data_IF_124352912119
#
_entry.id   IF_124352912119
#
_cell.length_a   1.000
_cell.length_b   1.000
_cell.length_c   1.000
_cell.angle_alpha   90.00
_cell.angle_beta   90.00
_cell.angle_gamma   90.00
#
_symmetry.space_group_name_H-M   'P 1'
#
loop_
_entity.id
_entity.type
_entity.pdbx_description
1 polymer ?
#
# COMPACT_ATOMS: atom_id res chain seq x y z
N UNK A 1 -19.71 57.93 -35.93
CA UNK A 1 -19.22 58.04 -34.62
C UNK A 1 -19.39 56.66 -34.09
N UNK A 2 -18.10 55.98 -33.72
CA UNK A 2 -17.89 54.69 -33.66
C UNK A 2 -17.04 54.47 -32.21
N UNK A 3 -17.32 54.37 -31.00
CA UNK A 3 -16.55 54.28 -29.78
C UNK A 3 -16.25 52.79 -29.63
N UNK A 4 -14.79 52.82 -29.68
CA UNK A 4 -14.02 51.87 -29.49
C UNK A 4 -14.26 51.47 -28.16
N UNK A 5 -14.05 50.19 -27.37
CA UNK A 5 -14.29 49.82 -25.85
C UNK A 5 -12.38 49.45 -25.92
N UNK A 6 -12.09 49.43 -24.68
CA UNK A 6 -10.23 49.20 -25.11
C UNK A 6 -10.38 48.03 -24.18
N UNK A 7 -10.13 46.68 -24.89
CA UNK A 7 -10.37 45.39 -23.84
C UNK A 7 -9.06 45.27 -23.05
N UNK A 8 -8.98 45.23 -22.32
CA UNK A 8 -8.09 45.10 -21.16
C UNK A 8 -7.55 44.01 -21.29
N UNK A 9 -6.09 43.47 -21.61
CA UNK A 9 -5.05 42.74 -21.38
C UNK A 9 -4.90 41.87 -20.01
N UNK A 10 -5.03 40.57 -20.31
CA UNK A 10 -4.87 40.13 -18.84
C UNK A 10 -3.59 40.34 -18.29
N UNK A 11 -3.35 40.90 -17.72
CA UNK A 11 -1.76 40.35 -16.59
C UNK A 11 -1.53 39.51 -16.23
N UNK A 12 -0.74 38.92 -16.75
CA UNK A 12 -0.47 37.35 -16.52
C UNK A 12 0.35 37.50 -14.79
N UNK A 13 -0.93 36.99 -13.78
CA UNK A 13 -0.63 36.91 -12.52
C UNK A 13 0.63 36.02 -12.30
N UNK A 14 1.84 36.63 -12.10
CA UNK A 14 3.27 35.27 -12.18
C UNK A 14 2.72 34.65 -11.00
N UNK A 15 2.58 33.21 -10.95
CA UNK A 15 2.37 32.26 -10.10
C UNK A 15 3.99 32.06 -9.15
N UNK A 16 4.26 32.77 -7.91
CA UNK A 16 5.55 31.84 -7.59
C UNK A 16 5.13 31.31 -6.59
N UNK A 17 5.10 30.31 -6.92
CA UNK A 17 4.93 28.95 -6.64
C UNK A 17 6.31 28.52 -7.65
N UNK A 18 7.51 27.91 -7.54
CA UNK A 18 8.83 27.24 -7.18
C UNK A 18 7.71 26.43 -8.01
N UNK A 19 8.03 25.87 -9.50
CA UNK A 19 7.34 25.23 -10.34
C UNK A 19 7.99 23.75 -9.83
N UNK A 20 7.82 22.67 -8.82
CA UNK A 20 7.79 21.66 -8.56
C UNK A 20 8.48 21.08 -10.21
N UNK A 21 9.14 20.18 -9.42
CA UNK A 21 9.73 19.29 -10.88
C UNK A 21 8.36 18.58 -11.40
N UNK A 22 8.59 18.18 -12.68
CA UNK A 22 7.41 17.07 -13.21
C UNK A 22 6.97 16.21 -12.43
N UNK A 23 5.84 15.85 -12.03
CA UNK A 23 5.52 14.10 -11.65
C UNK A 23 6.47 12.62 -12.40
N UNK A 24 7.44 12.17 -11.92
CA UNK A 24 7.26 11.26 -12.83
C UNK A 24 6.16 9.97 -13.37
N UNK A 25 5.99 8.98 -14.10
CA UNK A 25 4.93 8.18 -14.42
C UNK A 25 4.50 7.91 -13.12
N UNK A 26 5.58 6.74 -12.40
CA UNK A 26 5.21 6.21 -11.24
C UNK A 26 4.17 7.75 -10.13
N UNK A 27 4.97 8.52 -9.44
CA UNK A 27 4.82 9.58 -9.11
C UNK A 27 3.27 9.78 -9.21
N UNK A 28 2.99 9.81 -10.56
CA UNK A 28 1.67 9.93 -11.22
C UNK A 28 0.40 9.23 -10.78
N UNK A 29 1.37 8.26 -11.08
CA UNK A 29 0.20 6.85 -11.16
C UNK A 29 -0.65 6.96 -9.26
N UNK A 30 0.42 6.98 -8.42
CA UNK A 30 0.20 7.38 -6.92
C UNK A 30 -0.34 8.54 -6.11
N UNK A 31 -0.36 9.58 -7.10
CA UNK A 31 -1.01 11.31 -6.81
C UNK A 31 -2.85 10.79 -8.16
N UNK A 32 -3.04 9.92 -8.96
CA UNK A 32 -4.39 10.21 -9.55
C UNK A 32 -5.24 9.06 -8.46
N UNK A 33 -4.50 8.03 -8.41
CA UNK A 33 -4.75 7.18 -7.40
C UNK A 33 -5.68 8.13 -6.25
N UNK A 34 -4.15 8.70 -5.83
CA UNK A 34 -5.48 9.21 -4.10
C UNK A 34 -6.12 10.08 -4.17
N UNK A 35 -7.11 10.27 -5.72
CA UNK A 35 -7.95 11.29 -5.54
C UNK A 35 -9.20 10.35 -4.73
N UNK A 36 -9.12 8.74 -4.88
CA UNK A 36 -10.44 8.13 -4.36
C UNK A 36 -10.44 7.92 -2.30
N UNK A 37 -9.26 8.28 -2.30
CA UNK A 37 -8.94 7.97 -1.03
C UNK A 37 -9.81 8.49 0.23
N UNK A 38 -10.29 10.23 -0.10
CA UNK A 38 -11.34 10.69 0.69
C UNK A 38 -13.02 10.03 0.84
N UNK A 39 -12.58 9.35 -0.35
CA UNK A 39 -14.41 8.34 -0.52
C UNK A 39 -14.20 7.18 0.06
N UNK A 40 -13.04 6.65 0.33
CA UNK A 40 -13.08 5.49 1.27
C UNK A 40 -13.54 5.52 2.90
N UNK A 41 -13.95 4.34 3.01
CA UNK A 41 -14.68 4.42 4.89
C UNK A 41 -13.54 2.95 5.46
N UNK A 42 -13.42 1.94 4.59
CA UNK A 42 -12.61 0.87 5.25
C UNK A 42 -11.13 1.12 4.85
N UNK A 43 -10.36 0.90 5.76
CA UNK A 43 -9.01 1.17 5.74
C UNK A 43 -8.21 0.38 4.96
N UNK A 44 -8.67 -1.08 5.13
CA UNK A 44 -8.48 -1.60 3.91
C UNK A 44 -8.17 -1.53 2.43
N UNK A 45 -9.32 -0.71 2.48
CA UNK A 45 -9.46 -0.51 0.83
C UNK A 45 -8.53 0.70 0.23
N UNK A 46 -7.94 1.77 1.56
CA UNK A 46 -7.28 2.29 1.64
C UNK A 46 -6.00 2.14 1.02
N UNK A 47 -5.46 0.59 1.79
CA UNK A 47 -3.93 0.24 1.87
C UNK A 47 -3.86 -0.32 0.62
N UNK A 48 -5.42 -1.24 -0.23
CA UNK A 48 -5.29 -1.93 -1.56
C UNK A 48 -4.88 -1.30 -2.40
N UNK A 49 -5.51 0.48 -2.66
CA UNK A 49 -5.92 1.30 -3.57
C UNK A 49 -4.02 1.69 -3.75
N UNK A 50 -3.58 2.25 -2.39
CA UNK A 50 -2.26 2.91 -2.71
C UNK A 50 -1.01 1.64 -2.55
N UNK A 51 -1.16 0.61 -2.59
CA UNK A 51 -0.15 -0.55 -2.72
C UNK A 51 -0.44 -0.47 -4.32
N UNK A 52 -1.26 -0.99 -4.57
CA UNK A 52 -1.62 -0.58 -6.14
C UNK A 52 -0.97 0.12 -6.89
N UNK A 53 -1.56 1.17 -6.74
CA UNK A 53 -0.85 2.34 -7.32
C UNK A 53 0.79 2.53 -7.26
N UNK A 54 1.45 2.16 -6.06
CA UNK A 54 2.73 2.48 -6.05
C UNK A 54 3.74 1.17 -6.68
N UNK A 55 2.79 -0.11 -7.15
CA UNK A 55 3.54 -1.18 -7.68
C UNK A 55 3.84 -1.00 -9.14
N UNK A 56 3.70 -0.20 -9.86
CA UNK A 56 4.68 0.28 -11.18
C UNK A 56 6.17 0.60 -10.82
N UNK A 57 6.32 1.46 -9.53
CA UNK A 57 7.28 1.93 -9.09
C UNK A 57 8.34 0.84 -8.65
N UNK A 58 9.34 0.85 -9.47
CA UNK A 58 10.49 0.40 -9.29
C UNK A 58 11.39 0.29 -8.37
N UNK A 59 11.15 1.64 -7.72
CA UNK A 59 12.58 2.43 -7.15
C UNK A 59 11.71 3.13 -5.84
N UNK A 60 12.46 3.26 -4.40
CA UNK A 60 11.41 3.72 -3.39
C UNK A 60 11.53 4.96 -3.57
N UNK A 61 11.98 5.65 -4.37
CA UNK A 61 12.06 7.25 -4.86
C UNK A 61 10.89 7.76 -4.99
N UNK A 62 10.41 7.27 -5.14
CA UNK A 62 8.82 7.56 -5.79
C UNK A 62 8.27 8.21 -4.40
N UNK A 63 8.42 7.96 -3.11
CA UNK A 63 7.63 8.60 -2.17
C UNK A 63 8.09 10.36 -2.04
N UNK A 64 8.93 10.72 -2.07
CA UNK A 64 9.45 12.15 -1.67
C UNK A 64 9.27 13.07 -2.94
N UNK A 65 9.04 12.88 -3.39
CA UNK A 65 7.89 13.38 -4.63
C UNK A 65 6.78 13.24 -4.54
N UNK A 66 6.07 12.77 -4.31
CA UNK A 66 5.04 12.45 -3.88
C UNK A 66 4.58 13.14 -2.83
N UNK A 67 5.21 13.09 -1.35
CA UNK A 67 5.05 13.86 -0.85
C UNK A 67 4.82 15.46 -1.15
N UNK A 68 6.31 16.08 -1.39
CA UNK A 68 6.54 17.27 -1.84
C UNK A 68 5.26 17.94 -3.14
N UNK A 69 4.69 16.96 -4.17
CA UNK A 69 3.31 17.09 -4.55
C UNK A 69 2.28 17.45 -3.99
N UNK A 70 2.10 16.66 -2.88
CA UNK A 70 0.62 16.52 -1.52
C UNK A 70 0.72 18.21 -1.14
N UNK A 71 2.01 18.29 -0.42
CA UNK A 71 2.39 19.86 0.33
C UNK A 71 1.95 21.00 -0.55
N UNK A 72 2.75 21.04 -1.94
CA UNK A 72 2.72 22.18 -3.19
C UNK A 72 0.93 22.09 -3.44
N UNK A 73 0.29 21.47 -3.30
CA UNK A 73 -0.69 21.47 -3.59
C UNK A 73 -2.06 21.36 -2.22
N UNK A 74 -2.08 21.74 -1.05
CA UNK A 74 -2.96 21.27 -0.20
C UNK A 74 -4.66 21.49 -0.37
N UNK A 75 -4.92 20.10 -0.16
CA UNK A 75 -6.41 19.60 -0.12
C UNK A 75 -6.82 18.08 0.24
N UNK A 76 -8.56 18.56 0.83
CA UNK A 76 -8.32 17.18 1.40
C UNK A 76 -8.23 15.45 0.67
N UNK A 77 -7.73 15.76 -0.45
CA UNK A 77 -7.02 14.24 -1.28
C UNK A 77 -5.19 14.50 -0.98
N UNK A 78 -5.06 15.78 -0.92
CA UNK A 78 -3.34 15.26 -0.48
C UNK A 78 -3.13 15.12 1.17
N UNK A 79 -4.13 15.73 1.71
CA UNK A 79 -4.01 15.00 3.29
C UNK A 79 -4.27 13.76 3.51
N UNK A 80 -5.44 13.10 2.43
CA UNK A 80 -5.43 11.99 2.30
C UNK A 80 -4.52 11.03 2.45
N UNK A 81 -3.61 11.25 1.12
CA UNK A 81 -2.59 10.72 0.47
C UNK A 81 -1.49 11.21 1.67
N UNK A 82 -1.39 11.91 2.73
CA UNK A 82 -0.21 11.97 3.65
C UNK A 82 -0.36 11.08 4.65
N UNK A 83 -1.58 10.90 4.89
CA UNK A 83 -2.00 10.38 5.89
C UNK A 83 -0.96 8.70 5.51
N UNK A 84 -2.11 8.24 4.57
CA UNK A 84 -2.02 6.81 4.01
C UNK A 84 -0.55 6.70 4.04
N UNK A 85 0.40 7.41 2.93
CA UNK A 85 2.03 7.14 2.98
C UNK A 85 2.69 7.78 4.60
N UNK A 86 2.29 8.14 5.51
CA UNK A 86 2.61 8.01 6.94
C UNK A 86 2.52 6.55 7.56
N UNK A 87 1.36 5.71 7.19
CA UNK A 87 1.37 4.71 7.67
C UNK A 87 1.69 3.54 7.17
N UNK A 88 2.45 3.44 5.67
CA UNK A 88 2.57 2.44 4.58
C UNK A 88 4.14 2.92 4.50
N UNK A 89 4.28 4.25 4.65
CA UNK A 89 5.55 3.89 4.37
C UNK A 89 6.17 4.53 5.08
N UNK A 90 6.67 3.75 6.55
CA UNK A 90 7.66 4.18 7.23
C UNK A 90 8.88 4.98 7.64
N UNK A 91 9.17 6.02 8.42
CA UNK A 91 10.87 6.75 8.12
C UNK A 91 10.27 7.89 6.92
N UNK A 92 9.10 7.99 6.07
CA UNK A 92 8.85 9.13 5.30
C UNK A 92 8.23 10.19 6.19
N UNK A 93 8.54 11.39 5.53
CA UNK A 93 8.05 13.37 6.64
C UNK A 93 6.67 13.38 6.18
N UNK A 94 6.12 12.02 5.76
CA UNK A 94 4.64 12.71 5.35
C UNK A 94 3.63 12.72 6.52
N UNK A 95 3.61 11.86 7.74
CA UNK A 95 3.04 12.44 8.98
C UNK A 95 3.31 13.69 9.20
N UNK A 96 4.51 14.17 9.23
CA UNK A 96 4.91 15.86 9.44
C UNK A 96 4.20 16.77 8.80
N UNK A 97 4.49 16.70 7.50
CA UNK A 97 3.78 16.51 6.15
C UNK A 97 2.14 16.88 6.42
N UNK A 98 1.34 15.80 6.54
CA UNK A 98 0.05 15.81 7.15
C UNK A 98 -0.46 17.01 7.77
N UNK A 99 0.44 17.26 9.00
CA UNK A 99 0.12 17.73 10.15
C UNK A 99 0.08 19.20 10.32
N UNK A 100 1.04 19.70 8.95
CA UNK A 100 1.07 21.22 8.75
C UNK A 100 -0.11 21.42 7.74
N UNK A 101 -0.98 20.19 7.48
CA UNK A 101 -2.12 20.56 6.62
C UNK A 101 -3.74 20.79 7.37
N UNK A 102 -3.46 21.11 8.82
CA UNK A 102 -4.30 20.40 9.74
C UNK A 102 -5.72 21.88 9.64
N UNK A 103 -5.95 22.62 8.69
CA UNK A 103 -6.91 22.93 7.83
C UNK A 103 -8.10 21.97 7.21
N UNK A 104 -7.64 21.15 6.89
CA UNK A 104 -8.51 20.32 5.83
C UNK A 104 -8.91 19.42 6.94
N UNK A 105 -10.58 18.27 6.70
CA UNK A 105 -11.04 17.67 7.31
C UNK A 105 -10.17 16.34 7.30
N UNK A 106 -9.85 15.66 8.20
CA UNK A 106 -9.60 13.94 8.59
C UNK A 106 -10.24 13.25 7.62
N UNK A 107 -9.90 12.19 6.89
CA UNK A 107 -10.44 11.35 6.14
C UNK A 107 -11.35 10.13 7.39
N UNK A 108 -12.24 9.68 7.31
CA UNK A 108 -13.13 9.02 8.17
C UNK A 108 -12.65 7.94 8.15
N UNK A 109 -11.75 7.05 7.82
CA UNK A 109 -10.93 5.82 7.79
C UNK A 109 -9.56 6.00 8.39
N UNK A 110 -9.03 7.46 9.05
CA UNK A 110 -7.58 7.91 9.86
C UNK A 110 -7.66 7.27 11.03
N UNK A 111 -8.83 7.23 11.75
CA UNK A 111 -8.58 6.53 13.21
C UNK A 111 -8.23 5.00 13.28
N UNK A 112 -9.60 4.57 12.23
CA UNK A 112 -8.97 3.02 12.22
C UNK A 112 -7.75 2.45 11.25
N UNK A 113 -7.38 3.56 10.82
CA UNK A 113 -6.07 3.04 9.63
C UNK A 113 -4.86 3.16 10.65
N UNK A 114 -4.70 3.01 12.02
CA UNK A 114 -3.55 2.57 13.01
C UNK A 114 -3.65 1.72 13.87
N UNK A 115 -4.87 0.81 13.54
CA UNK A 115 -5.75 -0.08 14.47
C UNK A 115 -4.99 -0.99 13.97
N UNK A 116 -4.49 -1.42 12.82
CA UNK A 116 -4.17 -2.67 12.30
C UNK A 116 -3.51 -3.96 13.17
N UNK A 117 -4.19 -4.84 13.62
CA UNK A 117 -3.97 -6.03 14.26
C UNK A 117 -3.47 -7.35 13.63
N UNK A 118 -2.64 -8.29 14.00
CA UNK A 118 -2.13 -9.21 13.78
C UNK A 118 -3.06 -10.34 14.30
N UNK A 119 -3.91 -11.36 13.32
CA UNK A 119 -4.82 -11.98 14.01
C UNK A 119 -4.05 -13.70 13.83
N UNK A 120 -4.21 -14.89 13.52
CA UNK A 120 -4.01 -16.29 13.76
C UNK A 120 -3.39 -16.37 12.53
N UNK A 121 -2.32 -17.60 12.26
CA UNK A 121 -1.79 -17.69 11.20
C UNK A 121 -1.53 -19.18 10.84
N UNK A 122 -1.86 -19.78 9.65
CA UNK A 122 -1.86 -21.01 9.33
C UNK A 122 -0.68 -21.42 8.32
N UNK A 123 -0.56 -22.35 7.89
CA UNK A 123 0.43 -22.84 6.67
C UNK A 123 -0.09 -23.98 6.38
N UNK A 124 -0.13 -24.44 5.17
CA UNK A 124 -0.02 -25.66 4.38
C UNK A 124 1.63 -25.73 3.74
N UNK A 125 2.77 -26.78 4.74
CA UNK A 125 4.45 -26.66 4.18
C UNK A 125 3.99 -27.91 3.52
N UNK A 126 4.74 -27.99 1.90
CA UNK A 126 4.89 -28.68 1.44
C UNK A 126 5.86 -28.67 0.35
N UNK A 127 6.99 -28.25 1.34
CA UNK A 127 8.42 -27.69 0.90
C UNK A 127 9.18 -28.85 0.17
N UNK A 128 8.79 -30.41 0.38
CA UNK A 128 9.52 -31.50 -0.24
C UNK A 128 8.94 -31.50 -1.12
N UNK A 129 7.87 -31.02 -1.63
CA UNK A 129 6.81 -30.92 -3.28
C UNK A 129 7.19 -29.62 -3.75
N UNK A 130 8.28 -28.68 -3.30
CA UNK A 130 8.28 -27.66 -3.71
C UNK A 130 7.58 -26.41 -3.49
N UNK A 131 6.47 -26.11 -2.58
CA UNK A 131 5.97 -25.28 -2.12
C UNK A 131 5.68 -24.69 -0.74
N UNK A 132 5.18 -23.98 -0.31
CA UNK A 132 4.52 -23.64 0.91
C UNK A 132 3.35 -22.39 0.93
N UNK A 133 2.24 -22.59 1.60
CA UNK A 133 1.30 -21.65 1.67
C UNK A 133 0.57 -21.25 2.93
N UNK A 134 1.28 -19.70 2.90
CA UNK A 134 0.78 -19.10 4.29
C UNK A 134 -0.53 -18.20 4.58
N UNK A 135 -1.25 -18.07 5.12
CA UNK A 135 -2.56 -17.57 5.42
C UNK A 135 -2.35 -16.89 6.74
N UNK A 136 -2.48 -15.61 6.91
CA UNK A 136 -2.61 -14.73 7.83
C UNK A 136 -4.05 -13.41 8.08
N UNK A 137 -4.15 -13.72 9.41
CA UNK A 137 -5.71 -13.01 9.16
C UNK A 137 -4.61 -11.76 10.17
N UNK A 138 -5.45 -10.12 9.58
CA UNK A 138 -5.69 -9.02 10.49
C UNK A 138 -6.82 -8.57 10.45
N UNK A 139 -7.08 -7.89 11.92
CA UNK A 139 -8.44 -7.05 11.69
C UNK A 139 -8.03 -5.26 11.91
N UNK A 140 -9.14 -4.58 11.27
CA UNK A 140 -9.25 -3.06 11.50
C UNK A 140 -10.28 -2.88 12.71
N UNK A 141 -10.47 -3.15 13.89
CA UNK A 141 -11.09 -3.22 14.90
C UNK A 141 -12.05 -4.68 14.58
N UNK A 142 -13.32 -4.59 14.35
CA UNK A 142 -13.70 -6.04 13.99
C UNK A 142 -14.09 -6.55 12.98
N UNK A 143 -13.63 -5.46 11.61
CA UNK A 143 -13.45 -6.01 10.01
C UNK A 143 -11.95 -6.60 9.93
N UNK A 144 -12.18 -7.87 9.61
CA UNK A 144 -11.22 -9.11 9.93
C UNK A 144 -11.17 -9.41 8.20
N UNK A 145 -10.25 -9.50 7.79
CA UNK A 145 -9.32 -9.51 6.36
C UNK A 145 -8.07 -11.01 6.35
N UNK A 146 -7.68 -11.45 5.60
CA UNK A 146 -6.82 -12.44 5.60
C UNK A 146 -5.73 -12.05 3.92
N UNK A 147 -4.33 -12.46 4.27
CA UNK A 147 -3.39 -12.51 3.33
C UNK A 147 -3.09 -13.78 3.58
N UNK A 148 -3.40 -14.38 1.77
CA UNK A 148 -2.42 -15.41 1.12
C UNK A 148 -1.52 -15.91 0.68
N UNK A 149 -0.43 -16.58 0.63
CA UNK A 149 0.55 -16.01 0.76
C UNK A 149 1.18 -17.54 -0.43
N UNK A 150 1.25 -18.02 -1.62
CA UNK A 150 2.31 -18.91 -2.12
C UNK A 150 3.52 -18.86 -2.12
N UNK A 151 4.43 -19.20 -1.36
CA UNK A 151 5.96 -19.12 -1.48
C UNK A 151 6.63 -20.65 -2.34
N UNK A 152 7.12 -20.50 -3.36
CA UNK A 152 7.58 -21.42 -4.57
C UNK A 152 9.18 -21.50 -4.05
N UNK A 153 9.22 -22.57 -3.44
CA UNK A 153 10.86 -23.09 -3.28
C UNK A 153 11.43 -24.04 -4.62
N UNK A 154 11.16 -24.33 -5.60
CA UNK A 154 11.20 -24.54 -6.98
C UNK A 154 11.96 -23.03 -7.33
N UNK A 155 11.69 -21.97 -7.21
CA UNK A 155 12.03 -20.98 -7.20
C UNK A 155 12.50 -20.17 -6.16
N UNK A 156 13.35 -20.36 -5.71
CA UNK A 156 14.61 -19.86 -4.50
C UNK A 156 13.57 -19.69 -3.48
N UNK A 157 12.50 -20.24 -3.44
CA UNK A 157 11.76 -19.70 -1.62
C UNK A 157 11.09 -18.22 -1.97
N UNK A 158 10.75 -17.61 -3.37
CA UNK A 158 10.22 -16.33 -3.22
C UNK A 158 8.34 -16.60 -3.38
N UNK A 159 8.06 -15.18 -2.98
CA UNK A 159 5.82 -15.41 -2.87
C UNK A 159 5.90 -14.98 -4.38
N UNK A 160 5.28 -16.47 -5.02
CA UNK A 160 4.97 -16.38 -6.28
C UNK A 160 3.38 -15.76 -6.70
N UNK A 161 2.35 -15.83 -6.05
CA UNK A 161 1.35 -15.50 -5.76
C UNK A 161 0.98 -15.25 -4.12
N UNK A 162 0.37 -14.05 -4.24
CA UNK A 162 -0.07 -13.02 -3.15
C UNK A 162 -1.67 -12.61 -3.20
N UNK A 163 -2.41 -13.00 -2.25
CA UNK A 163 -3.95 -12.44 -2.20
C UNK A 163 -4.32 -11.92 -1.30
N UNK A 164 -5.32 -10.58 -1.39
CA UNK A 164 -6.03 -10.00 0.06
C UNK A 164 -7.57 -10.40 -0.30
N UNK A 165 -8.42 -10.75 1.17
CA UNK A 165 -9.58 -11.09 1.01
C UNK A 165 -10.79 -10.61 2.47
N UNK A 166 -11.55 -10.26 2.40
CA UNK A 166 -12.34 -9.97 3.17
C UNK A 166 -13.05 -11.05 3.52
N UNK A 167 -13.05 -12.50 2.88
CA UNK A 167 -13.63 -13.78 2.99
C UNK A 167 -12.55 -14.43 3.47
N UNK A 168 -12.46 -14.68 4.76
CA UNK A 168 -11.28 -15.35 5.26
C UNK A 168 -11.79 -16.81 5.55
N UNK A 169 -13.11 -17.17 5.71
CA UNK A 169 -13.54 -18.89 5.66
C UNK A 169 -13.59 -19.31 4.31
N UNK A 170 -13.42 -18.95 3.46
CA UNK A 170 -13.42 -19.08 2.11
C UNK A 170 -12.21 -19.39 1.54
N UNK A 171 -11.33 -18.55 2.16
CA UNK A 171 -9.64 -18.29 2.28
C UNK A 171 -9.14 -19.98 2.91
N UNK A 172 -9.49 -19.70 4.24
CA UNK A 172 -8.96 -21.10 4.89
C UNK A 172 -9.58 -22.33 4.67
N UNK A 173 -10.83 -22.09 4.10
CA UNK A 173 -10.97 -23.20 3.48
C UNK A 173 -10.03 -24.20 2.17
N UNK A 174 -10.15 -22.99 1.36
CA UNK A 174 -9.17 -23.22 0.45
C UNK A 174 -8.02 -23.74 0.55
N UNK A 175 -7.50 -23.02 1.94
CA UNK A 175 -6.01 -23.00 2.31
C UNK A 175 -5.74 -25.00 2.30
N UNK A 176 -7.16 -25.07 2.99
CA UNK A 176 -7.54 -26.54 3.31
C UNK A 176 -7.12 -27.40 2.26
N UNK A 177 -7.65 -27.40 0.66
CA UNK A 177 -7.80 -27.89 -0.60
C UNK A 177 -6.67 -28.45 -1.06
N UNK A 178 -5.19 -28.00 -0.04
CA UNK A 178 -3.93 -27.74 -0.90
C UNK A 178 -3.28 -28.68 0.03
N UNK A 179 -3.46 -29.23 1.32
CA UNK A 179 -2.89 -30.22 2.04
C UNK A 179 -3.20 -29.81 3.16
N UNK A 180 -2.46 -30.60 4.49
CA UNK A 180 -3.00 -30.69 6.02
C UNK A 180 -2.29 -29.14 6.56
N UNK A 181 -3.35 -28.62 7.30
CA UNK A 181 -3.15 -26.95 7.45
C UNK A 181 -2.37 -27.28 9.47
N UNK A 182 -1.90 -26.42 9.17
CA UNK A 182 -1.03 -26.37 10.59
C UNK A 182 -1.31 -24.63 11.36
N UNK A 183 -1.46 -24.14 12.39
CA UNK A 183 -1.56 -23.31 12.99
C UNK A 183 -0.23 -23.12 13.59
N UNK A 184 0.38 -21.88 13.12
CA UNK A 184 1.74 -21.28 13.36
C UNK A 184 1.72 -19.72 14.09
N UNK A 185 2.90 -19.40 14.74
CA UNK A 185 3.03 -18.23 15.48
C UNK A 185 3.03 -17.00 14.11
N UNK A 186 2.74 -15.80 14.96
CA UNK A 186 2.34 -14.75 13.58
C UNK A 186 3.74 -14.13 13.37
N UNK A 187 4.66 -14.64 14.48
CA UNK A 187 6.18 -14.13 14.31
C UNK A 187 6.92 -14.59 13.32
N UNK A 188 6.58 -16.20 13.55
CA UNK A 188 7.25 -17.19 12.59
C UNK A 188 6.80 -16.76 11.32
N UNK A 189 5.24 -17.36 11.01
CA UNK A 189 5.12 -16.90 9.63
C UNK A 189 4.86 -15.64 8.78
N UNK A 190 5.34 -14.36 9.49
CA UNK A 190 5.63 -13.08 9.06
C UNK A 190 7.44 -12.83 8.50
N UNK A 191 8.06 -13.37 9.59
CA UNK A 191 10.03 -13.69 9.49
C UNK A 191 9.71 -15.08 8.37
N UNK A 192 8.56 -15.68 7.80
CA UNK A 192 9.33 -16.47 6.43
C UNK A 192 8.95 -15.45 5.29
N UNK A 193 7.62 -15.09 5.39
CA UNK A 193 7.05 -13.99 4.20
C UNK A 193 8.29 -12.59 4.43
N UNK A 194 8.99 -12.27 5.15
CA UNK A 194 9.68 -11.50 4.78
C UNK A 194 11.16 -11.93 4.12
N UNK A 195 11.58 -13.19 4.51
CA UNK A 195 12.61 -13.95 3.74
C UNK A 195 11.92 -14.82 2.15
N UNK A 196 10.91 -14.59 2.13
CA UNK A 196 10.21 -14.63 0.88
C UNK A 196 10.14 -13.39 -0.18
N UNK A 197 9.72 -12.79 1.00
CA UNK A 197 9.92 -10.98 -0.54
C UNK A 197 11.18 -10.11 -0.79
N UNK A 198 12.04 -10.61 0.17
CA UNK A 198 13.49 -9.99 0.25
C UNK A 198 13.74 -10.89 -1.06
N UNK A 199 13.25 -12.15 -1.55
CA UNK A 199 13.87 -12.50 -2.97
C UNK A 199 13.13 -11.83 -4.09
N UNK A 200 11.76 -11.28 -3.53
CA UNK A 200 10.80 -10.78 -4.68
C UNK A 200 12.26 -9.44 -5.84
N UNK A 201 12.83 -9.00 -4.42
CA UNK A 201 13.37 -7.74 -4.56
C UNK A 201 14.46 -7.69 -5.47
N UNK A 202 15.75 -9.12 -4.94
CA UNK A 202 16.35 -9.41 -5.91
C UNK A 202 16.47 -10.28 -7.13
N UNK A 203 15.30 -10.19 -7.51
CA UNK A 203 15.13 -11.41 -8.91
C UNK A 203 14.24 -10.89 -9.63
N UNK A 204 14.02 -10.06 -10.73
CA UNK A 204 13.02 -10.09 -11.70
C UNK A 204 13.32 -10.87 -12.77
N UNK A 205 12.07 -11.08 -12.92
CA UNK A 205 11.67 -11.88 -14.08
C UNK A 205 11.23 -13.66 -13.70
N UNK A 206 11.37 -13.79 -12.39
CA UNK A 206 10.93 -15.24 -11.60
C UNK A 206 9.34 -15.62 -12.17
N UNK A 207 8.42 -15.06 -12.84
CA UNK A 207 7.65 -16.12 -12.75
C UNK A 207 6.26 -15.62 -12.16
N UNK A 208 7.15 -14.69 -11.14
CA UNK A 208 6.36 -13.73 -10.20
C UNK A 208 5.04 -13.39 -10.71
N UNK A 209 3.60 -13.44 -9.67
CA UNK A 209 2.51 -13.09 -10.59
C UNK A 209 2.44 -11.29 -9.96
N UNK A 210 1.82 -10.66 -10.88
CA UNK A 210 1.84 -9.00 -10.98
C UNK A 210 1.03 -8.84 -9.59
N UNK A 211 0.50 -9.37 -8.78
CA UNK A 211 -0.47 -9.27 -7.79
C UNK A 211 0.47 -9.48 -6.09
N UNK A 212 1.98 -9.90 -6.53
CA UNK A 212 2.64 -10.05 -5.42
C UNK A 212 2.89 -8.43 -5.19
N UNK A 213 3.45 -7.58 -6.14
CA UNK A 213 4.05 -6.53 -6.11
C UNK A 213 2.61 -5.56 -5.69
N UNK A 214 1.22 -5.83 -6.05
CA UNK A 214 0.32 -4.83 -6.40
C UNK A 214 0.13 -5.13 -4.97
N UNK A 215 -0.02 -5.45 -3.79
CA UNK A 215 0.02 -6.06 -2.61
C UNK A 215 1.18 -5.29 -1.55
N UNK A 216 2.69 -5.02 -1.81
CA UNK A 216 4.08 -5.27 -1.23
C UNK A 216 3.77 -4.48 -0.62
N UNK A 217 3.32 -3.30 -0.43
CA UNK A 217 3.62 -2.54 0.27
C UNK A 217 2.49 -2.41 1.47
N UNK A 218 1.91 -3.12 1.46
CA UNK A 218 0.68 -3.54 2.37
C UNK A 218 1.43 -5.00 3.34
N UNK A 219 2.04 -5.47 2.51
CA UNK A 219 2.57 -6.72 3.05
C UNK A 219 3.69 -6.06 3.62
N UNK A 220 4.70 -5.50 3.32
CA UNK A 220 5.69 -4.73 4.04
C UNK A 220 5.24 -4.30 5.57
N UNK A 221 4.04 -3.27 5.70
CA UNK A 221 3.58 -2.85 6.75
C UNK A 221 3.13 -3.98 7.86
N UNK A 222 3.01 -5.08 7.20
CA UNK A 222 1.98 -6.53 8.07
C UNK A 222 3.48 -7.29 8.56
N UNK A 223 4.30 -7.08 7.59
CA UNK A 223 5.62 -7.70 8.25
C UNK A 223 6.39 -7.14 9.26
N UNK A 224 6.22 -6.00 9.27
CA UNK A 224 7.08 -4.72 10.20
C UNK A 224 6.36 -4.85 11.51
N UNK A 225 4.28 -4.66 11.51
CA UNK A 225 3.77 -5.04 12.68
C UNK A 225 4.44 -6.07 13.10
N UNK A 226 4.21 -7.34 12.61
CA UNK A 226 4.47 -8.36 13.14
C UNK A 226 5.90 -8.98 14.11
N UNK A 227 6.73 -7.88 13.76
CA UNK A 227 8.15 -7.75 14.30
C UNK A 227 8.28 -7.13 15.48
N UNK A 228 7.18 -6.25 15.94
CA UNK A 228 7.66 -5.48 16.98
C UNK A 228 6.44 -5.91 18.12
N UNK A 229 5.72 -6.98 17.75
CA UNK A 229 4.41 -7.23 18.59
C UNK A 229 5.04 -8.84 18.95
#
# INVERSE_FOLDING_TARGET
MSRRTPTRKPIPVKSHRGALPPLTPAQRAVVDAARQLPQFTDPLDVEVALSAAAAPARDEDVWPGVIANAVAVPSRRSLALLRAVAVLVPGSDAAVEADKLGDQPEPVWRGALDGLAVGECWVVDQRAEGHQTLLCTYSYGDDVHAGLYLVDENLAGVVKNAFITKDVETARTMLGDHGAVEGIGAAEAHRRLAEAYDKVDGGPGLGIDPDVYVVKLMVERRIALAQVS
#
